data_IF_562783641019
#
_entry.id   IF_562783641019
#
_cell.length_a   1.000
_cell.length_b   1.000
_cell.length_c   1.000
_cell.angle_alpha   90.00
_cell.angle_beta   90.00
_cell.angle_gamma   90.00
#
_symmetry.space_group_name_H-M   'P 1'
#
loop_
_entity.id
_entity.type
_entity.pdbx_description
1 polymer ?
#
# COMPACT_ATOMS: atom_id res chain seq x y z
N UNK A 1 7.06 -3.37 -7.75
CA UNK A 1 6.92 -3.71 -9.40
C UNK A 1 6.06 -4.44 -9.95
N UNK A 2 5.79 -5.57 -9.28
CA UNK A 2 4.73 -6.88 -9.64
C UNK A 2 3.76 -6.08 -10.24
N UNK A 3 3.09 -5.56 -9.36
CA UNK A 3 2.10 -4.28 -9.99
C UNK A 3 2.06 -3.38 -11.15
N UNK A 4 3.42 -3.00 -11.35
CA UNK A 4 3.66 -2.34 -12.79
C UNK A 4 3.78 -3.00 -14.11
N UNK A 5 4.24 -4.28 -13.68
CA UNK A 5 4.54 -5.75 -14.67
C UNK A 5 2.87 -5.70 -15.12
N UNK A 6 2.16 -6.23 -14.36
CA UNK A 6 0.50 -6.02 -15.03
C UNK A 6 0.20 -5.04 -15.05
N UNK A 7 0.04 -3.71 -14.45
CA UNK A 7 -0.35 -2.81 -15.39
C UNK A 7 0.16 -2.30 -17.22
N UNK A 8 1.13 -2.44 -16.59
CA UNK A 8 1.52 -2.17 -18.39
C UNK A 8 1.03 -3.41 -19.53
N UNK A 9 0.72 -4.42 -19.30
CA UNK A 9 -0.08 -4.96 -20.09
C UNK A 9 -1.28 -4.55 -20.73
N UNK A 10 -2.26 -3.90 -19.96
CA UNK A 10 -3.19 -3.41 -20.90
C UNK A 10 -2.96 -1.78 -20.84
N UNK A 11 -3.84 -1.53 -22.40
CA UNK A 11 -4.11 0.03 -22.61
C UNK A 11 -4.15 0.99 -21.70
N UNK A 12 -5.71 0.36 -21.16
CA UNK A 12 -6.13 1.42 -20.42
C UNK A 12 -5.04 1.96 -19.12
N UNK A 13 -3.90 0.84 -18.31
CA UNK A 13 -3.41 1.12 -17.22
C UNK A 13 -1.80 0.96 -18.12
N UNK A 14 -1.45 0.95 -18.70
CA UNK A 14 0.13 1.17 -19.50
C UNK A 14 0.88 2.67 -19.47
N UNK A 15 -0.19 3.69 -19.55
CA UNK A 15 0.50 5.26 -19.33
C UNK A 15 1.13 5.04 -17.92
N UNK A 16 0.14 4.81 -17.34
CA UNK A 16 0.26 4.77 -15.39
C UNK A 16 1.60 4.43 -15.21
N UNK A 17 1.62 2.90 -15.64
CA UNK A 17 3.22 2.28 -15.49
C UNK A 17 3.97 2.82 -15.95
N UNK A 18 3.68 3.82 -16.95
CA UNK A 18 5.05 4.61 -17.79
C UNK A 18 4.72 5.69 -16.71
N UNK A 19 4.42 6.49 -16.96
CA UNK A 19 4.47 7.94 -15.65
C UNK A 19 4.96 7.30 -14.20
N UNK A 20 4.41 6.30 -13.83
CA UNK A 20 4.42 5.87 -11.93
C UNK A 20 6.79 5.39 -12.30
N UNK A 21 7.01 4.96 -13.32
CA UNK A 21 8.46 4.14 -13.88
C UNK A 21 9.29 5.97 -14.10
N UNK A 22 8.67 6.46 -14.89
CA UNK A 22 9.70 8.12 -14.92
C UNK A 22 9.67 8.58 -13.88
N UNK A 23 8.69 8.92 -12.82
CA UNK A 23 9.10 9.83 -11.12
C UNK A 23 9.63 8.67 -10.57
N UNK A 24 9.79 7.30 -10.78
CA UNK A 24 10.56 6.44 -9.74
C UNK A 24 12.23 6.74 -10.15
N UNK A 25 12.73 6.52 -11.76
CA UNK A 25 13.82 6.94 -12.09
C UNK A 25 14.28 8.43 -12.01
N UNK A 26 13.26 9.34 -11.85
CA UNK A 26 13.88 10.30 -12.29
C UNK A 26 14.71 11.34 -11.14
N UNK A 27 15.18 10.51 -10.05
CA UNK A 27 16.04 10.91 -8.95
C UNK A 27 17.28 10.32 -8.83
N UNK A 28 18.62 10.66 -8.58
CA UNK A 28 19.72 9.74 -8.34
C UNK A 28 20.21 9.04 -7.24
N UNK A 29 20.49 7.86 -7.27
CA UNK A 29 21.43 6.84 -6.34
C UNK A 29 20.57 6.47 -5.36
N UNK A 30 19.85 6.76 -4.98
CA UNK A 30 18.42 6.36 -3.77
C UNK A 30 19.34 6.42 -2.77
N UNK A 31 19.85 7.52 -2.12
CA UNK A 31 20.35 8.37 -1.29
C UNK A 31 19.57 8.91 -0.45
N UNK A 32 18.48 9.61 -0.29
CA UNK A 32 17.64 10.68 0.02
C UNK A 32 16.17 9.91 0.07
N UNK A 33 15.58 10.57 1.01
CA UNK A 33 13.73 10.04 1.18
C UNK A 33 13.51 11.23 -0.28
N UNK A 34 12.38 11.05 -0.66
CA UNK A 34 11.60 12.09 -1.55
C UNK A 34 10.14 12.15 -1.32
N UNK A 35 9.80 12.90 -0.97
CA UNK A 35 8.04 13.53 -0.39
C UNK A 35 7.58 13.33 -1.67
N UNK A 36 8.00 13.60 -2.57
CA UNK A 36 7.44 14.02 -4.09
C UNK A 36 7.93 12.66 -5.07
N UNK A 37 8.59 11.85 -4.24
CA UNK A 37 9.06 10.62 -4.99
C UNK A 37 7.89 9.20 -4.90
N UNK A 38 8.31 8.74 -5.64
CA UNK A 38 7.12 7.48 -5.84
C UNK A 38 7.23 6.24 -4.40
N UNK A 39 6.48 5.59 -4.06
CA UNK A 39 7.03 4.84 -3.06
C UNK A 39 8.10 3.65 -3.13
N UNK A 40 8.17 3.52 -4.98
CA UNK A 40 9.30 2.49 -4.80
C UNK A 40 10.52 3.27 -5.29
N UNK A 41 10.69 4.11 -5.16
CA UNK A 41 12.16 5.04 -5.16
C UNK A 41 12.32 5.11 -3.95
N UNK A 42 11.40 5.59 -2.71
CA UNK A 42 11.41 5.40 -1.48
C UNK A 42 11.77 4.10 -0.56
N UNK A 43 10.70 2.57 -1.39
CA UNK A 43 11.48 1.40 -0.40
C UNK A 43 13.60 1.50 -0.98
N UNK A 44 13.36 1.51 -2.24
CA UNK A 44 15.03 1.37 -2.60
C UNK A 44 15.68 1.99 -1.85
N UNK A 45 15.56 3.35 -1.39
CA UNK A 45 16.32 4.53 -0.66
C UNK A 45 16.35 3.57 1.03
N UNK A 46 15.18 2.86 1.33
CA UNK A 46 15.11 2.14 3.07
C UNK A 46 16.07 1.03 2.59
N UNK A 47 16.40 0.32 1.50
CA UNK A 47 17.44 -0.60 1.14
C UNK A 47 18.90 0.26 0.89
N UNK A 48 19.25 0.92 0.21
CA UNK A 48 20.28 1.76 -0.13
C UNK A 48 20.71 2.87 0.48
N UNK A 49 20.11 3.35 1.17
CA UNK A 49 20.36 5.51 2.08
C UNK A 49 21.09 4.99 3.59
N UNK A 50 21.03 5.63 3.88
CA UNK A 50 21.97 5.81 5.25
C UNK A 50 21.26 4.72 6.32
N UNK A 51 22.20 4.37 7.23
CA UNK A 51 21.41 3.44 8.69
C UNK A 51 20.92 4.05 9.29
N UNK A 52 20.59 5.58 9.21
CA UNK A 52 19.96 6.48 10.39
C UNK A 52 18.43 6.34 9.41
N UNK A 53 18.21 6.34 8.77
CA UNK A 53 16.94 5.85 8.25
C UNK A 53 16.22 4.48 8.63
N UNK A 54 17.05 3.76 8.92
CA UNK A 54 16.68 2.16 9.44
C UNK A 54 16.26 2.48 11.18
N UNK A 55 16.42 3.72 11.96
CA UNK A 55 16.44 4.49 13.21
C UNK A 55 15.01 4.90 13.22
N UNK A 56 14.41 5.23 12.34
CA UNK A 56 13.09 5.72 11.62
C UNK A 56 11.72 4.71 11.75
N UNK A 57 12.47 3.14 11.65
CA UNK A 57 11.27 2.54 11.34
C UNK A 57 10.89 2.09 12.78
N UNK A 58 9.71 1.45 12.76
CA UNK A 58 8.85 0.30 13.88
C UNK A 58 10.05 -0.27 14.99
N UNK A 59 10.89 -1.39 13.95
CA UNK A 59 11.59 -2.12 14.58
C UNK A 59 13.17 -1.97 13.68
N UNK A 60 14.11 -0.64 14.71
CA UNK A 60 15.16 -0.25 13.58
C UNK A 60 16.00 -1.91 14.06
N UNK A 61 15.87 -2.63 14.82
CA UNK A 61 16.75 -3.80 14.80
C UNK A 61 16.52 -4.92 14.43
N UNK A 62 15.39 -4.98 13.87
CA UNK A 62 14.91 -6.10 12.96
C UNK A 62 15.40 -5.65 11.72
N UNK A 63 15.23 -4.09 10.81
CA UNK A 63 15.71 -3.86 9.70
C UNK A 63 16.98 -3.39 9.75
N UNK A 64 17.65 -3.39 10.36
CA UNK A 64 18.88 -3.27 10.51
C UNK A 64 19.80 -4.54 10.28
N UNK A 65 19.22 -5.92 11.07
CA UNK A 65 19.57 -7.03 10.85
C UNK A 65 19.46 -7.67 9.79
N UNK A 66 17.85 -7.44 9.17
CA UNK A 66 17.46 -7.48 7.72
C UNK A 66 18.11 -6.94 6.37
N UNK A 67 18.71 -5.57 6.43
CA UNK A 67 19.45 -4.83 5.67
C UNK A 67 20.61 -5.48 5.67
N UNK A 68 21.15 -6.26 6.07
CA UNK A 68 22.78 -6.45 6.42
C UNK A 68 22.72 -7.62 5.61
N UNK A 69 21.71 -8.18 5.60
CA UNK A 69 21.60 -9.93 4.86
C UNK A 69 20.71 -9.33 3.44
N UNK A 70 20.37 -7.89 2.75
CA UNK A 70 19.57 -7.86 1.56
C UNK A 70 20.51 -7.05 0.65
N UNK A 71 20.50 -6.93 -0.26
CA UNK A 71 20.65 -6.10 -1.41
C UNK A 71 19.69 -6.26 -2.55
N UNK A 72 19.87 -4.58 -3.33
CA UNK A 72 18.88 -4.19 -3.96
C UNK A 72 20.40 -3.86 -5.39
N UNK A 73 20.50 -4.61 -6.53
CA UNK A 73 20.85 -4.86 -7.92
C UNK A 73 20.39 -3.55 -8.30
N UNK A 74 20.83 -2.35 -8.14
CA UNK A 74 20.56 -0.97 -8.64
C UNK A 74 20.62 -1.11 -10.41
N UNK A 75 21.84 -1.51 -10.71
CA UNK A 75 21.55 -1.62 -12.11
C UNK A 75 20.31 -2.25 -13.45
N UNK A 76 20.13 -3.60 -12.55
CA UNK A 76 19.35 -4.16 -12.48
C UNK A 76 18.05 -3.41 -12.94
N UNK A 77 17.40 -2.72 -11.66
CA UNK A 77 16.00 -2.25 -11.06
C UNK A 77 16.51 -0.79 -12.16
N UNK A 78 17.41 0.09 -12.05
CA UNK A 78 17.24 1.25 -12.91
C UNK A 78 17.23 0.48 -14.75
N UNK A 79 17.60 -0.69 -14.99
CA UNK A 79 17.45 -0.72 -16.27
C UNK A 79 15.90 -1.21 -16.82
N UNK A 80 15.77 -1.92 -15.63
CA UNK A 80 14.22 -2.29 -15.92
C UNK A 80 12.77 -1.11 -15.48
N UNK A 81 13.09 -0.09 -15.01
CA UNK A 81 12.15 1.25 -14.54
C UNK A 81 12.92 1.86 -16.05
N UNK A 82 14.12 2.20 -16.51
CA UNK A 82 14.08 2.84 -17.49
C UNK A 82 13.32 2.65 -19.03
N UNK A 83 13.83 1.17 -18.98
CA UNK A 83 12.60 0.35 -20.10
C UNK A 83 11.15 0.80 -19.96
N UNK A 84 10.62 0.68 -18.61
CA UNK A 84 9.31 0.92 -18.50
C UNK A 84 8.72 2.31 -18.52
N UNK A 85 9.51 3.21 -18.34
CA UNK A 85 9.32 4.63 -18.44
C UNK A 85 9.64 5.31 -20.16
N UNK A 86 10.34 4.15 -20.93
CA UNK A 86 9.70 4.22 -22.18
C UNK A 86 8.96 3.75 -22.85
N UNK A 87 8.23 3.20 -22.03
CA UNK A 87 6.98 2.27 -22.67
C UNK A 87 7.23 1.09 -23.74
N UNK A 88 8.62 0.33 -23.18
CA UNK A 88 8.97 -0.82 -23.53
C UNK A 88 7.78 -1.93 -22.91
N UNK A 89 7.77 -2.51 -24.13
CA UNK A 89 6.99 -4.21 -23.99
C UNK A 89 7.69 -5.10 -23.14
N UNK A 90 7.33 -5.85 -22.20
CA UNK A 90 7.34 -7.25 -21.68
C UNK A 90 8.47 -7.73 -22.48
N UNK A 91 9.64 -7.98 -22.01
CA UNK A 91 10.78 -9.20 -22.49
C UNK A 91 11.06 -9.90 -21.30
N UNK A 92 11.91 -11.47 -21.57
CA UNK A 92 12.55 -12.01 -20.92
C UNK A 92 13.78 -11.51 -20.08
N UNK A 93 14.50 -10.62 -20.37
CA UNK A 93 15.39 -9.67 -19.57
C UNK A 93 14.39 -9.10 -18.13
N UNK A 94 13.24 -8.70 -18.89
CA UNK A 94 12.73 -8.15 -17.22
C UNK A 94 11.94 -9.28 -16.50
N UNK A 95 11.82 -10.51 -16.88
CA UNK A 95 11.47 -11.63 -15.87
C UNK A 95 13.16 -11.59 -15.20
N UNK A 96 14.31 -11.76 -15.51
CA UNK A 96 15.64 -12.39 -14.89
C UNK A 96 15.48 -10.52 -14.27
N UNK A 97 15.23 -9.67 -14.30
CA UNK A 97 15.35 -8.89 -13.12
C UNK A 97 14.53 -8.89 -11.95
N UNK A 98 13.46 -9.47 -12.08
CA UNK A 98 12.29 -9.94 -11.09
C UNK A 98 12.90 -10.86 -10.52
N UNK A 99 13.83 -11.80 -10.78
CA UNK A 99 14.28 -13.16 -9.87
C UNK A 99 15.68 -12.90 -9.57
N UNK A 100 16.51 -11.92 -9.96
CA UNK A 100 17.71 -11.37 -9.19
C UNK A 100 17.38 -10.73 -7.80
N UNK A 101 16.15 -9.48 -8.22
CA UNK A 101 15.85 -8.98 -6.84
C UNK A 101 15.39 -10.00 -6.11
N UNK A 102 14.45 -10.86 -6.34
CA UNK A 102 13.95 -11.57 -5.15
C UNK A 102 14.68 -12.70 -4.52
N UNK A 103 15.82 -12.83 -5.12
CA UNK A 103 16.56 -13.57 -4.77
C UNK A 103 17.66 -12.28 -3.61
N UNK A 104 17.57 -11.41 -4.26
CA UNK A 104 18.80 -10.88 -3.37
C UNK A 104 17.96 -10.04 -2.37
N UNK A 105 16.82 -9.49 -1.97
CA UNK A 105 16.15 -9.32 -1.05
C UNK A 105 15.28 -10.67 -0.52
N UNK A 106 16.11 -11.94 -0.75
CA UNK A 106 15.59 -13.34 -0.05
C UNK A 106 14.49 -13.45 0.49
N UNK A 107 13.63 -13.30 -0.80
CA UNK A 107 12.08 -13.25 -1.11
C UNK A 107 12.10 -15.57 -0.72
N UNK A 108 11.55 -15.70 0.59
CA UNK A 108 11.16 -16.99 0.30
C UNK A 108 9.68 -17.70 0.34
N UNK A 109 9.22 -17.48 -0.08
CA UNK A 109 7.70 -17.15 0.02
C UNK A 109 7.51 -17.47 -1.49
N UNK A 110 6.75 -19.06 -1.43
CA UNK A 110 6.24 -19.65 -2.60
C UNK A 110 5.15 -18.91 -3.51
N UNK A 111 3.97 -18.43 -3.25
CA UNK A 111 3.07 -17.70 -3.87
C UNK A 111 3.27 -16.45 -4.21
N UNK A 112 4.16 -15.45 -3.85
CA UNK A 112 5.10 -14.79 -4.43
C UNK A 112 5.66 -15.00 -5.98
N UNK A 113 6.36 -16.27 -5.59
CA UNK A 113 7.00 -16.49 -6.68
C UNK A 113 6.42 -17.52 -7.75
N UNK A 114 4.96 -17.63 -7.43
CA UNK A 114 3.52 -18.14 -8.74
C UNK A 114 3.39 -16.79 -9.01
N UNK A 115 2.88 -15.82 -8.27
CA UNK A 115 2.32 -14.58 -8.91
C UNK A 115 3.55 -13.97 -9.48
N UNK A 116 4.96 -13.75 -9.29
CA UNK A 116 5.27 -13.62 -10.76
C UNK A 116 5.69 -14.23 -12.18
N UNK A 117 5.71 -15.83 -11.50
CA UNK A 117 5.60 -16.55 -12.61
C UNK A 117 4.14 -16.11 -13.54
N UNK A 118 3.28 -16.37 -12.98
CA UNK A 118 1.99 -16.02 -13.37
C UNK A 118 2.17 -14.63 -14.46
N UNK A 119 2.44 -13.66 -13.64
CA UNK A 119 2.21 -12.08 -14.40
C UNK A 119 3.70 -11.84 -15.49
N UNK A 120 4.25 -12.74 -15.43
CA UNK A 120 5.34 -13.03 -16.99
C UNK A 120 4.82 -13.78 -17.67
N UNK A 121 4.20 -15.06 -17.46
CA UNK A 121 3.29 -15.65 -18.27
C UNK A 121 1.68 -15.30 -18.96
N UNK A 122 1.40 -13.99 -17.90
CA UNK A 122 -0.05 -13.95 -18.32
C UNK A 122 -0.88 -13.88 -19.33
N UNK A 123 -0.58 -13.80 -20.29
CA UNK A 123 -1.18 -14.05 -21.70
C UNK A 123 -1.97 -15.52 -22.18
N UNK A 124 -1.06 -16.22 -21.88
CA UNK A 124 -0.98 -17.54 -22.06
C UNK A 124 -1.89 -18.44 -20.83
N UNK A 125 -2.22 -17.39 -19.53
CA UNK A 125 -3.04 -17.56 -18.43
C UNK A 125 -4.71 -18.11 -18.86
N UNK A 126 -5.49 -19.29 -18.60
CA UNK A 126 -6.35 -19.06 -18.51
C UNK A 126 -7.48 -18.20 -17.57
N UNK A 127 -8.54 -17.51 -17.49
CA UNK A 127 -9.13 -16.55 -17.13
C UNK A 127 -9.45 -16.75 -15.58
N UNK A 128 -9.52 -18.08 -15.11
CA UNK A 128 -9.80 -18.65 -13.49
C UNK A 128 -8.20 -18.23 -12.87
N UNK A 129 -7.02 -18.67 -14.06
CA UNK A 129 -5.97 -18.30 -13.35
C UNK A 129 -4.85 -16.59 -13.38
N UNK A 130 -5.78 -16.06 -14.17
CA UNK A 130 -5.87 -14.30 -14.06
C UNK A 130 -6.25 -13.66 -13.07
N UNK A 131 -7.73 -14.59 -12.87
CA UNK A 131 -8.61 -13.82 -11.75
C UNK A 131 -7.99 -14.21 -10.50
N UNK A 132 -7.05 -15.50 -10.33
CA UNK A 132 -6.73 -16.23 -8.73
C UNK A 132 -5.41 -14.91 -8.51
N UNK A 133 -4.38 -14.78 -9.52
CA UNK A 133 -3.10 -14.27 -10.08
C UNK A 133 -3.33 -12.99 -9.42
N UNK A 134 -4.46 -12.43 -9.72
CA UNK A 134 -4.92 -11.06 -9.52
C UNK A 134 -4.65 -10.82 -8.36
N UNK A 135 -5.76 -11.16 -7.69
CA UNK A 135 -6.38 -11.72 -6.09
C UNK A 135 -5.37 -11.74 -5.20
N UNK A 136 -4.30 -12.78 -5.46
CA UNK A 136 -3.26 -12.68 -4.42
C UNK A 136 -2.45 -11.66 -4.53
N UNK A 137 -2.04 -11.07 -5.54
CA UNK A 137 -1.51 -9.70 -6.15
C UNK A 137 -2.01 -8.86 -5.22
N UNK A 138 -3.86 -8.32 -5.08
CA UNK A 138 -4.34 -7.76 -4.03
C UNK A 138 -4.45 -7.91 -2.73
N UNK A 139 -4.30 -9.12 -2.34
CA UNK A 139 -3.87 -9.28 -0.84
C UNK A 139 -3.11 -9.28 -0.38
N UNK A 140 -1.66 -9.59 -1.34
CA UNK A 140 -0.61 -8.90 -0.73
C UNK A 140 -0.44 -7.65 -0.66
N UNK A 141 -0.55 -6.94 -1.99
CA UNK A 141 -1.01 -5.33 -1.67
C UNK A 141 -1.26 -4.77 -0.46
N UNK A 142 -2.74 -5.01 -0.16
CA UNK A 142 -3.84 -4.94 0.57
C UNK A 142 -2.79 -4.40 2.16
N UNK A 143 -2.30 -5.63 1.83
CA UNK A 143 -1.54 -5.93 3.32
C UNK A 143 -0.02 -4.96 4.10
N UNK A 144 0.82 -5.46 2.53
CA UNK A 144 2.40 -5.07 3.03
C UNK A 144 2.04 -3.58 2.28
N UNK A 145 1.08 -2.74 1.59
CA UNK A 145 1.79 -1.26 0.91
C UNK A 145 0.46 -0.64 1.07
N UNK A 146 -0.25 -1.01 2.04
CA UNK A 146 -2.12 -0.08 2.19
C UNK A 146 -1.41 1.40 1.99
N UNK A 147 -0.30 1.83 2.68
CA UNK A 147 -0.19 3.57 2.22
C UNK A 147 0.32 3.99 0.81
N UNK A 148 0.40 3.15 -0.14
CA UNK A 148 0.97 3.22 -1.09
C UNK A 148 0.23 3.88 -2.32
N UNK A 149 1.19 4.73 -2.91
CA UNK A 149 0.36 4.77 -4.52
C UNK A 149 -0.01 4.36 -5.46
N UNK A 150 0.72 2.96 -5.28
CA UNK A 150 0.44 1.73 -6.59
C UNK A 150 -0.59 1.11 -6.23
N UNK A 151 -1.15 1.09 -4.63
CA UNK A 151 -2.51 0.15 -4.82
C UNK A 151 -3.66 0.12 -5.70
N UNK A 152 -3.94 1.84 -5.55
CA UNK A 152 -5.22 2.76 -6.14
C UNK A 152 -5.36 2.10 -7.58
N UNK A 153 -4.03 2.04 -8.45
CA UNK A 153 -4.13 2.09 -9.95
C UNK A 153 -4.62 -0.23 -10.04
N UNK A 154 -3.62 -0.88 -8.80
CA UNK A 154 -4.11 -2.22 -9.19
C UNK A 154 -5.78 -2.63 -8.59
N UNK A 155 -6.14 -1.55 -8.07
CA UNK A 155 -7.20 -1.87 -7.26
C UNK A 155 -8.30 -1.27 -8.59
N UNK A 156 -7.93 -0.37 -9.42
CA UNK A 156 -8.48 0.14 -10.47
C UNK A 156 -8.52 -0.87 -11.48
N UNK A 157 -7.71 -1.31 -11.74
CA UNK A 157 -7.25 -2.29 -13.06
C UNK A 157 -8.24 -4.09 -12.61
N UNK A 158 -8.06 -4.31 -11.48
CA UNK A 158 -8.58 -5.53 -10.86
C UNK A 158 -10.33 -5.20 -10.81
N UNK A 159 -10.85 -3.71 -10.72
CA UNK A 159 -12.56 -3.84 -11.43
C UNK A 159 -13.19 -3.58 -12.56
N UNK A 160 -12.13 -3.02 -13.42
CA UNK A 160 -12.37 -2.30 -14.38
C UNK A 160 -12.01 -3.98 -15.44
N UNK A 161 -11.67 -5.31 -14.74
CA UNK A 161 -11.58 -6.70 -15.40
C UNK A 161 -11.75 -7.55 -14.82
N UNK A 162 -12.63 -7.49 -13.82
CA UNK A 162 -13.35 -8.28 -12.87
C UNK A 162 -12.29 -9.42 -12.42
N UNK A 163 -11.66 -9.03 -12.02
CA UNK A 163 -10.38 -9.76 -11.52
C UNK A 163 -10.28 -10.58 -10.13
N UNK A 164 -10.94 -9.78 -9.00
CA UNK A 164 -11.06 -10.29 -7.77
C UNK A 164 -12.14 -11.19 -7.69
N UNK A 165 -11.49 -12.38 -7.03
CA UNK A 165 -12.34 -13.42 -7.07
C UNK A 165 -12.18 -13.75 -5.64
N UNK A 166 -13.44 -14.70 -4.89
CA UNK A 166 -14.03 -15.49 -3.80
C UNK A 166 -12.89 -16.92 -3.43
N UNK A 167 -12.54 -17.34 -4.75
CA UNK A 167 -12.06 -18.44 -4.78
C UNK A 167 -10.83 -18.63 -3.87
N UNK A 168 -10.11 -17.86 -3.68
CA UNK A 168 -8.58 -17.26 -3.44
C UNK A 168 -8.67 -17.31 -1.72
N UNK A 169 -8.14 -17.83 -1.11
CA UNK A 169 -7.87 -18.03 0.65
C UNK A 169 -6.99 -16.57 0.84
N UNK A 170 -7.76 -15.56 1.75
CA UNK A 170 -6.23 -14.73 1.99
C UNK A 170 -5.15 -15.46 3.33
N UNK A 171 -4.56 -15.25 2.98
CA UNK A 171 -2.97 -16.07 3.38
C UNK A 171 -2.20 -14.78 4.17
N UNK A 172 -2.40 -13.57 3.58
CA UNK A 172 -1.07 -13.06 4.33
C UNK A 172 -1.47 -12.80 5.62
N UNK A 173 -0.54 -12.38 6.57
CA UNK A 173 -0.91 -11.55 8.03
C UNK A 173 -1.14 -10.74 7.97
N UNK A 174 -2.96 -10.75 8.85
CA UNK A 174 -3.74 -9.60 9.02
C UNK A 174 -2.76 -8.76 10.16
N UNK A 175 -2.24 -7.70 9.39
CA UNK A 175 -1.66 -6.53 9.98
C UNK A 175 -1.77 -6.27 10.86
N UNK A 176 -1.33 -6.17 12.37
CA UNK A 176 -2.03 -5.04 13.13
C UNK A 176 -1.84 -4.12 13.29
N UNK A 177 -3.52 -3.59 12.93
CA UNK A 177 -3.21 -1.63 12.78
C UNK A 177 -3.15 -1.37 14.37
N UNK A 178 -2.75 -0.31 14.11
CA UNK A 178 -2.49 -0.07 15.50
C UNK A 178 -3.66 0.10 16.21
N UNK A 179 -3.82 -0.76 17.10
CA UNK A 179 -4.96 -1.48 17.72
C UNK A 179 -5.40 -0.04 18.54
N UNK A 180 -7.14 0.23 17.70
CA UNK A 180 -8.22 0.99 18.27
C UNK A 180 -8.63 -0.09 19.47
N UNK A 181 -7.93 -0.51 20.43
CA UNK A 181 -9.13 -1.30 21.40
C UNK A 181 -10.08 0.55 21.65
N UNK A 182 -11.05 -0.20 21.27
CA UNK A 182 -12.38 0.95 21.54
C UNK A 182 -13.00 0.35 22.19
N UNK A 183 -12.32 0.21 24.19
CA UNK A 183 -12.46 0.15 25.02
C UNK A 183 -13.91 1.48 25.40
N UNK A 184 -14.68 0.65 26.35
CA UNK A 184 -15.97 1.24 27.13
C UNK A 184 -15.54 2.68 26.90
N UNK A 185 -15.14 2.94 27.70
CA UNK A 185 -14.35 4.52 27.96
C UNK A 185 -14.16 5.44 26.76
N UNK A 186 -13.53 4.13 25.87
CA UNK A 186 -13.03 5.53 24.73
C UNK A 186 -14.25 5.41 23.65
N UNK A 187 -14.75 4.27 23.76
CA UNK A 187 -16.71 4.28 23.19
C UNK A 187 -17.59 5.63 23.50
N UNK A 188 -17.32 5.78 25.36
CA UNK A 188 -17.52 7.01 25.94
C UNK A 188 -18.15 8.35 24.93
N UNK A 189 -16.12 8.55 24.45
CA UNK A 189 -15.69 9.95 24.22
C UNK A 189 -16.46 9.88 22.76
N UNK A 190 -16.58 8.53 22.09
CA UNK A 190 -17.26 8.80 20.71
C UNK A 190 -18.51 9.11 20.45
N UNK A 191 -19.19 9.36 21.38
CA UNK A 191 -20.99 9.10 21.43
C UNK A 191 -20.73 11.30 21.66
N UNK A 192 -19.71 11.78 21.75
CA UNK A 192 -19.84 13.49 21.66
C UNK A 192 -19.56 13.67 20.25
N UNK A 193 -19.22 12.50 19.10
CA UNK A 193 -18.98 13.02 17.91
C UNK A 193 -19.94 12.51 16.90
N UNK A 194 -20.38 11.08 17.34
CA UNK A 194 -21.94 10.54 16.49
C UNK A 194 -23.05 10.65 17.34
N UNK A 195 -22.77 10.84 18.26
CA UNK A 195 -24.38 11.44 19.29
C UNK A 195 -24.66 9.74 19.81
N UNK A 196 -25.64 9.44 20.94
CA UNK A 196 -25.75 8.38 21.84
C UNK A 196 -26.66 7.42 20.98
N UNK A 197 -27.54 7.45 19.99
CA UNK A 197 -28.45 6.61 19.42
C UNK A 197 -27.49 5.54 18.05
N UNK A 198 -26.20 6.84 17.61
CA UNK A 198 -25.63 6.06 16.33
C UNK A 198 -24.45 5.05 17.18
N UNK A 199 -24.06 5.03 18.55
CA UNK A 199 -23.09 4.89 19.21
C UNK A 199 -22.54 3.08 18.56
N UNK A 200 -23.16 2.43 18.73
CA UNK A 200 -22.64 1.18 17.99
C UNK A 200 -22.92 0.52 16.91
N UNK A 201 -23.19 1.27 16.11
CA UNK A 201 -23.24 1.31 14.55
C UNK A 201 -22.06 2.01 13.93
N UNK A 202 -21.46 3.07 14.84
CA UNK A 202 -20.48 3.95 15.04
C UNK A 202 -18.96 2.86 15.46
N UNK A 203 -19.61 2.10 16.42
CA UNK A 203 -18.15 1.11 17.11
C UNK A 203 -18.37 -0.20 15.34
N UNK A 204 -18.92 -0.27 15.14
CA UNK A 204 -19.31 -1.64 14.13
C UNK A 204 -18.46 -0.67 12.97
N UNK A 205 -18.75 0.31 12.13
CA UNK A 205 -17.97 1.12 11.40
C UNK A 205 -16.48 1.09 11.98
N UNK A 206 -15.91 1.80 12.71
CA UNK A 206 -14.72 1.65 12.99
C UNK A 206 -13.93 0.06 13.03
N UNK A 207 -14.79 -0.53 13.27
CA UNK A 207 -14.55 -2.10 13.78
C UNK A 207 -13.70 -2.71 12.44
N UNK A 208 -14.84 -2.14 11.01
CA UNK A 208 -14.62 -2.49 9.29
C UNK A 208 -13.62 -1.81 8.86
N UNK A 209 -13.39 -0.27 9.34
CA UNK A 209 -12.07 0.33 8.79
C UNK A 209 -10.91 0.44 9.33
N UNK A 210 -11.18 -0.23 10.84
CA UNK A 210 -9.81 -1.09 10.94
C UNK A 210 -10.35 -2.55 10.27
N UNK A 211 -9.46 -3.25 10.40
CA UNK A 211 -9.54 -4.66 9.04
C UNK A 211 -9.50 -4.23 7.72
N UNK A 212 -10.38 -3.12 7.52
CA UNK A 212 -10.11 -2.84 6.10
C UNK A 212 -11.25 -3.24 5.15
N UNK A 213 -11.69 -3.79 5.80
CA UNK A 213 -13.61 -4.48 4.87
C UNK A 213 -14.27 -3.69 4.26
N UNK A 214 -14.77 -3.67 3.32
CA UNK A 214 -16.28 -2.90 2.87
C UNK A 214 -17.37 -2.78 3.88
N UNK A 215 -17.40 -1.36 4.49
CA UNK A 215 -18.12 -1.02 5.05
C UNK A 215 -19.95 -0.90 4.68
N UNK A 216 -20.77 -1.54 4.88
CA UNK A 216 -22.36 -0.98 4.61
C UNK A 216 -22.86 0.12 5.09
N UNK A 217 -23.70 0.62 4.23
CA UNK A 217 -23.91 2.21 4.29
C UNK A 217 -25.31 2.29 5.32
N UNK A 218 -25.50 1.90 6.27
CA UNK A 218 -25.75 2.09 7.75
C UNK A 218 -24.96 2.42 8.66
N UNK A 219 -23.59 1.45 8.33
CA UNK A 219 -22.30 2.22 9.16
C UNK A 219 -22.11 3.15 9.42
N UNK A 220 -21.57 3.57 7.77
CA UNK A 220 -21.28 4.87 7.16
C UNK A 220 -22.48 6.30 7.49
N UNK A 221 -23.59 5.63 7.46
CA UNK A 221 -24.64 6.64 7.63
C UNK A 221 -24.83 6.91 9.88
N UNK A 222 -24.19 6.02 10.26
CA UNK A 222 -24.03 6.43 11.98
C UNK A 222 -22.79 7.28 11.87
N UNK A 223 -21.90 7.00 11.39
CA UNK A 223 -20.52 7.54 11.43
C UNK A 223 -20.17 8.89 10.81
N UNK A 224 -21.70 9.56 10.06
CA UNK A 224 -21.76 10.66 9.36
C UNK A 224 -21.34 11.60 10.12
N UNK A 225 -21.98 11.67 11.35
CA UNK A 225 -21.89 13.15 12.28
C UNK A 225 -20.73 13.68 12.61
N UNK A 226 -19.63 12.58 13.02
CA UNK A 226 -18.51 12.93 12.98
C UNK A 226 -17.97 13.25 11.58
N UNK A 227 -18.18 12.68 10.73
CA UNK A 227 -17.06 13.42 9.39
C UNK A 227 -18.22 14.64 9.06
N UNK A 228 -18.70 14.94 9.53
CA UNK A 228 -19.40 15.89 9.15
C UNK A 228 -18.64 17.15 9.93
N UNK A 229 -17.96 16.60 11.32
CA UNK A 229 -17.90 17.96 12.52
C UNK A 229 -16.20 18.14 11.57
N UNK A 230 -15.56 17.21 10.95
CA UNK A 230 -14.39 17.44 10.65
C UNK A 230 -14.57 18.33 8.92
N UNK A 231 -15.58 18.12 8.47
CA UNK A 231 -16.21 18.81 7.18
C UNK A 231 -16.20 20.15 7.67
N UNK A 232 -16.95 20.76 8.69
CA UNK A 232 -16.96 21.78 9.26
C UNK A 232 -15.81 22.66 9.62
N UNK A 233 -14.85 21.80 10.38
CA UNK A 233 -13.00 22.28 10.44
C UNK A 233 -12.59 22.78 9.32
N UNK A 234 -12.64 21.65 8.18
CA UNK A 234 -12.06 22.25 6.98
C UNK A 234 -12.68 23.02 6.15
N UNK A 235 -13.90 23.79 6.06
CA UNK A 235 -14.70 24.85 5.23
C UNK A 235 -13.92 25.98 6.77
N UNK A 236 -14.21 26.08 8.09
CA UNK A 236 -13.54 27.10 8.67
C UNK A 236 -12.30 27.66 8.34
N UNK A 237 -11.38 26.85 7.41
CA UNK A 237 -10.35 26.98 6.25
C UNK A 237 -9.04 26.64 7.52
N UNK A 238 -7.77 27.08 7.29
CA UNK A 238 -6.33 26.77 7.48
C UNK A 238 -6.36 27.00 9.23
N UNK A 239 -6.46 28.31 9.87
CA UNK A 239 -6.35 28.41 11.30
C UNK A 239 -6.97 27.38 11.88
N UNK A 240 -8.47 26.70 11.70
CA UNK A 240 -9.03 25.99 12.31
C UNK A 240 -8.68 24.13 11.94
N UNK A 241 -8.11 23.97 10.87
CA UNK A 241 -6.77 22.90 10.84
C UNK A 241 -5.67 23.08 11.52
N UNK A 242 -5.04 24.00 11.31
CA UNK A 242 -3.59 23.87 11.72
C UNK A 242 -4.11 23.90 13.90
N UNK A 243 -4.95 24.36 14.29
CA UNK A 243 -5.21 23.92 15.74
C UNK A 243 -5.72 22.77 16.19
N UNK A 244 -6.17 22.10 14.87
CA UNK A 244 -6.80 20.51 15.06
C UNK A 244 -5.29 19.38 14.71
N UNK A 245 -4.77 19.80 14.14
CA UNK A 245 -3.52 19.54 14.01
C UNK A 245 -2.34 18.99 15.33
N UNK A 246 -2.42 20.85 15.90
CA UNK A 246 -2.12 20.87 17.00
C UNK A 246 -2.67 19.98 18.49
N UNK A 247 -3.93 19.99 18.20
CA UNK A 247 -4.45 19.02 19.12
C UNK A 247 -4.35 17.61 19.44
N UNK A 248 -4.40 17.31 17.85
CA UNK A 248 -4.02 15.85 17.62
C UNK A 248 -2.54 15.58 18.37
N UNK A 249 -1.97 16.20 18.02
CA UNK A 249 -0.01 15.99 18.29
C UNK A 249 0.22 16.83 19.53
N UNK A 250 -0.63 16.90 20.32
CA UNK A 250 -0.85 17.15 21.49
C UNK A 250 -1.26 15.96 22.02
N UNK A 251 -2.70 15.12 21.99
CA UNK A 251 -2.90 13.81 22.44
C UNK A 251 -2.57 12.96 22.16
N UNK A 252 -1.16 12.60 21.12
CA UNK A 252 -0.95 11.33 20.59
C UNK A 252 0.94 11.50 21.71
N UNK A 253 1.06 12.55 22.69
CA UNK A 253 2.07 12.74 22.91
C UNK A 253 1.46 12.38 24.80
N UNK A 254 0.37 12.57 25.06
CA UNK A 254 -0.15 12.32 26.63
C UNK A 254 -0.95 10.90 26.31
N UNK A 255 -0.87 9.87 25.01
CA UNK A 255 -0.69 8.28 25.50
C UNK A 255 -0.11 7.95 25.52
N UNK A 256 1.10 8.26 25.93
CA UNK A 256 2.48 7.55 26.19
C UNK A 256 2.61 7.89 27.79
#
# INVERSE_FOLDING_TARGET
MLVLELLRRFPQTAPTAHGYAKSTSGYDSYKHFRMNGTDLYNFVYFINGSDDVLKKLKDPKGAIGLRKQTTMPLMNFNRYVTRLSQGLAPNMDDQNVFMRIENALRISNSDYKAVRRNIFNFNRLSTNEKQKTVTRLLYASRAKLRSSDIIEHLEKLAALKDYETRSVKDTEPTVSMPDLPIDQKQLAFYRYLVGAPNLLLAQKFIQLAVQGKSIPPQFVRAYFPAIKTIDNIVKGGPAFISMLRALEKRAKQSQK
#
